data_IF_148109025278
#
_entry.id   IF_148109025278
#
_cell.length_a   1.000
_cell.length_b   1.000
_cell.length_c   1.000
_cell.angle_alpha   90.00
_cell.angle_beta   90.00
_cell.angle_gamma   90.00
#
_symmetry.space_group_name_H-M   'P 1'
#
loop_
_entity.id
_entity.type
_entity.pdbx_description
1 polymer ?
#
# COMPACT_ATOMS: atom_id res chain seq x y z
N UNK A 1 28.08 -23.52 18.02
CA UNK A 1 27.75 -22.92 16.66
C UNK A 1 27.39 -22.19 16.03
N UNK A 2 28.22 -21.52 15.72
CA UNK A 2 28.09 -19.90 14.88
C UNK A 2 27.02 -20.31 14.24
N UNK A 3 25.55 -19.53 14.50
CA UNK A 3 24.61 -18.97 13.90
C UNK A 3 24.82 -18.01 12.32
N UNK A 4 25.10 -18.23 11.14
CA UNK A 4 25.05 -17.48 10.01
C UNK A 4 23.91 -16.50 9.99
N UNK A 5 23.72 -15.42 10.44
CA UNK A 5 22.94 -14.34 9.89
C UNK A 5 22.79 -14.58 8.70
N UNK A 6 22.23 -14.97 7.33
CA UNK A 6 21.70 -14.55 6.40
C UNK A 6 21.33 -13.34 6.11
N UNK A 7 22.31 -12.61 5.95
CA UNK A 7 22.64 -11.32 5.40
C UNK A 7 21.38 -11.37 4.46
N UNK A 8 19.95 -10.57 4.33
CA UNK A 8 19.23 -10.40 3.40
C UNK A 8 19.88 -9.49 2.39
N UNK A 9 20.46 -9.68 1.05
CA UNK A 9 21.32 -8.92 -0.14
C UNK A 9 19.88 -8.27 -0.32
N UNK A 10 20.20 -7.16 0.43
CA UNK A 10 18.85 -5.47 -0.10
C UNK A 10 19.86 -4.88 -0.85
N UNK A 11 19.31 -4.60 -2.18
CA UNK A 11 19.93 -3.62 -2.99
C UNK A 11 20.22 -2.01 -2.48
N UNK A 12 21.33 -1.55 -2.26
CA UNK A 12 21.24 -0.63 -1.28
C UNK A 12 20.14 1.05 -2.82
N UNK A 13 19.80 1.69 -2.18
CA UNK A 13 18.78 2.65 -3.01
C UNK A 13 20.25 3.55 -3.86
N UNK A 14 20.88 3.63 -3.17
CA UNK A 14 22.25 4.07 -4.35
C UNK A 14 22.22 3.65 -5.66
N UNK A 15 22.54 2.47 -5.43
CA UNK A 15 22.47 1.52 -6.59
C UNK A 15 21.40 1.41 -7.72
N UNK A 16 20.01 2.13 -7.34
CA UNK A 16 19.15 2.32 -8.36
C UNK A 16 19.08 4.06 -8.56
N UNK A 17 19.75 4.54 -7.91
CA UNK A 17 20.18 6.06 -8.63
C UNK A 17 21.18 6.54 -9.96
N UNK A 18 20.12 6.61 -10.70
CA UNK A 18 21.11 6.93 -12.06
C UNK A 18 21.59 8.47 -11.81
N UNK A 19 22.42 8.92 -11.72
CA UNK A 19 23.20 10.61 -11.40
C UNK A 19 23.87 11.17 -12.70
N UNK A 20 23.84 10.46 -14.05
CA UNK A 20 24.43 11.16 -14.92
C UNK A 20 24.42 10.28 -16.21
N UNK A 21 23.98 10.43 -17.40
CA UNK A 21 23.59 9.91 -18.90
C UNK A 21 24.17 10.24 -19.80
N UNK A 22 25.16 10.17 -20.34
CA UNK A 22 26.01 11.23 -21.45
C UNK A 22 25.96 10.16 -23.19
N UNK A 23 26.11 10.83 -24.02
CA UNK A 23 25.82 10.41 -25.16
C UNK A 23 27.20 9.94 -25.93
N UNK A 24 28.08 8.85 -25.52
CA UNK A 24 29.37 8.47 -27.04
C UNK A 24 29.53 7.58 -28.43
N UNK A 25 30.20 8.18 -28.83
CA UNK A 25 30.37 7.20 -30.09
C UNK A 25 30.56 5.54 -29.61
N UNK A 26 30.48 5.41 -28.75
CA UNK A 26 29.92 3.95 -28.30
C UNK A 26 28.52 3.47 -27.74
N UNK A 27 27.88 4.46 -27.60
CA UNK A 27 26.67 4.03 -26.61
C UNK A 27 26.32 5.62 -25.85
N UNK A 28 25.56 4.72 -24.73
CA UNK A 28 24.88 5.78 -23.51
C UNK A 28 25.85 5.36 -22.62
N UNK A 29 26.64 6.25 -21.69
CA UNK A 29 27.89 6.33 -20.99
C UNK A 29 27.08 6.44 -19.51
N UNK A 30 26.57 5.86 -18.59
CA UNK A 30 26.14 5.80 -17.55
C UNK A 30 26.45 6.13 -16.12
N UNK A 31 26.11 6.68 -15.25
CA UNK A 31 27.03 6.76 -13.60
C UNK A 31 25.54 6.59 -12.45
N UNK A 32 25.75 6.09 -12.12
CA UNK A 32 25.05 5.42 -10.77
C UNK A 32 25.42 6.41 -9.55
N UNK A 33 24.84 6.31 -8.65
CA UNK A 33 24.98 7.04 -7.33
C UNK A 33 26.17 6.16 -6.70
N UNK A 34 26.31 5.09 -6.39
CA UNK A 34 27.09 4.31 -6.09
C UNK A 34 28.66 4.14 -6.24
N UNK A 35 28.86 4.71 -7.92
CA UNK A 35 30.32 5.55 -8.37
C UNK A 35 30.18 4.22 -9.40
N UNK A 36 29.18 3.29 -9.30
CA UNK A 36 29.44 2.34 -10.88
C UNK A 36 28.85 3.16 -12.10
N UNK A 37 29.82 2.43 -13.14
CA UNK A 37 29.60 3.47 -14.46
C UNK A 37 29.54 1.94 -15.65
N UNK A 38 29.10 2.24 -16.60
CA UNK A 38 29.23 1.61 -18.34
C UNK A 38 28.56 2.18 -18.76
N UNK A 39 28.73 1.42 -20.26
CA UNK A 39 28.23 2.00 -21.76
C UNK A 39 27.58 1.02 -21.91
N UNK A 40 26.02 1.67 -22.06
CA UNK A 40 24.88 1.10 -22.87
C UNK A 40 25.09 1.12 -24.03
N UNK A 41 25.43 -0.01 -25.05
CA UNK A 41 25.60 0.39 -26.95
C UNK A 41 24.46 0.38 -27.38
N UNK A 42 24.49 1.03 -28.68
CA UNK A 42 23.31 1.31 -29.31
C UNK A 42 22.22 0.32 -29.61
N UNK A 43 22.98 -1.06 -30.27
CA UNK A 43 22.71 -2.06 -30.66
C UNK A 43 21.88 -2.97 -29.61
N UNK A 44 21.95 -2.47 -28.51
CA UNK A 44 21.65 -3.51 -27.09
C UNK A 44 20.41 -2.44 -26.91
N UNK A 45 19.76 -1.44 -27.03
CA UNK A 45 18.56 -0.87 -27.04
C UNK A 45 17.19 -1.40 -28.01
N UNK A 46 16.54 -1.94 -27.88
CA UNK A 46 15.96 -2.67 -28.60
C UNK A 46 15.06 -1.85 -29.71
N UNK A 47 14.43 -0.62 -29.12
CA UNK A 47 13.18 0.60 -29.55
C UNK A 47 14.73 1.48 -30.72
N UNK A 48 15.71 1.75 -30.45
CA UNK A 48 16.67 2.21 -31.57
C UNK A 48 16.84 1.23 -32.63
N UNK A 49 17.01 0.33 -32.57
CA UNK A 49 17.14 -0.69 -34.15
C UNK A 49 16.77 -0.10 -35.27
N UNK A 50 17.11 0.85 -35.82
CA UNK A 50 16.53 1.67 -36.91
C UNK A 50 16.53 2.83 -36.81
N UNK A 51 16.79 3.76 -35.77
CA UNK A 51 16.89 5.05 -35.70
C UNK A 51 18.66 5.27 -35.87
N UNK A 52 18.66 6.28 -36.79
CA UNK A 52 19.73 6.64 -37.07
C UNK A 52 20.43 7.96 -35.93
N UNK A 53 19.86 8.15 -35.12
CA UNK A 53 20.70 9.32 -34.63
C UNK A 53 19.89 9.52 -32.89
N UNK A 54 21.07 9.26 -32.17
CA UNK A 54 20.71 9.14 -30.77
C UNK A 54 21.28 11.14 -30.48
N UNK A 55 20.60 11.92 -30.28
CA UNK A 55 21.35 13.40 -29.69
C UNK A 55 20.24 13.78 -28.95
N UNK A 56 19.06 13.23 -28.09
CA UNK A 56 19.23 14.06 -26.67
C UNK A 56 19.11 12.53 -26.24
N UNK A 57 19.58 12.73 -24.75
CA UNK A 57 19.63 11.51 -23.66
C UNK A 57 19.09 12.77 -22.13
N UNK A 58 18.13 12.76 -21.23
CA UNK A 58 17.93 12.89 -20.21
C UNK A 58 17.96 12.02 -19.41
N UNK A 59 17.85 12.24 -17.74
CA UNK A 59 16.94 12.03 -16.87
C UNK A 59 16.22 12.56 -16.11
N UNK A 60 14.63 12.18 -16.75
CA UNK A 60 13.87 12.66 -16.49
C UNK A 60 13.20 12.46 -15.00
N UNK A 61 13.85 11.07 -14.61
CA UNK A 61 13.78 10.84 -13.04
C UNK A 61 15.42 10.05 -12.89
N UNK A 62 15.15 9.97 -11.42
CA UNK A 62 16.47 9.40 -10.75
C UNK A 62 16.82 7.67 -11.34
N UNK A 63 15.62 7.34 -11.97
CA UNK A 63 15.15 5.89 -12.19
C UNK A 63 15.19 5.58 -13.78
N UNK A 64 15.45 6.59 -14.58
CA UNK A 64 15.17 6.21 -15.77
C UNK A 64 15.72 7.18 -16.74
N UNK A 65 16.42 6.55 -17.61
CA UNK A 65 17.15 7.27 -18.68
C UNK A 65 15.99 7.51 -19.87
N UNK A 66 15.90 8.80 -20.59
CA UNK A 66 14.39 8.98 -21.68
C UNK A 66 15.70 9.22 -22.46
N UNK A 67 15.29 8.82 -24.21
CA UNK A 67 16.05 9.04 -25.18
C UNK A 67 15.04 9.42 -26.36
N UNK A 68 15.21 10.82 -26.87
CA UNK A 68 14.45 11.03 -27.90
C UNK A 68 13.13 11.21 -27.44
N UNK A 69 13.07 11.76 -26.14
CA UNK A 69 11.42 12.08 -25.53
C UNK A 69 10.57 11.09 -26.43
N UNK A 70 11.12 10.14 -26.04
CA UNK A 70 10.06 8.63 -26.26
C UNK A 70 10.73 7.13 -25.84
N UNK A 71 11.53 7.22 -25.95
CA UNK A 71 12.66 5.60 -25.15
C UNK A 71 12.73 5.68 -23.61
N UNK A 72 12.26 5.13 -22.66
CA UNK A 72 12.22 5.09 -21.80
C UNK A 72 12.90 3.72 -21.43
N UNK A 73 14.41 4.24 -20.93
CA UNK A 73 15.25 3.02 -20.31
C UNK A 73 14.91 2.81 -18.47
N UNK A 74 14.65 2.03 -18.03
CA UNK A 74 14.54 1.34 -16.88
C UNK A 74 16.13 1.05 -16.08
N UNK A 75 16.30 1.41 -14.51
CA UNK A 75 17.74 1.50 -14.01
C UNK A 75 18.09 -0.11 -13.76
N UNK A 76 17.33 -0.87 -14.09
CA UNK A 76 17.50 -2.02 -13.98
C UNK A 76 17.91 -3.20 -15.35
N UNK A 77 17.40 -1.72 -16.22
CA UNK A 77 18.10 -2.37 -18.01
C UNK A 77 19.47 -2.17 -17.43
N UNK A 78 19.81 -0.55 -17.76
CA UNK A 78 21.22 0.72 -16.85
C UNK A 78 22.24 -0.50 -16.47
N UNK A 79 21.45 -0.86 -15.08
CA UNK A 79 22.69 -1.24 -14.13
C UNK A 79 23.31 -2.88 -14.90
N UNK A 80 22.54 -3.50 -15.66
CA UNK A 80 23.16 -4.70 -16.67
C UNK A 80 24.19 -4.73 -17.35
N UNK A 81 24.45 -3.05 -17.66
CA UNK A 81 25.25 -3.09 -18.27
C UNK A 81 26.86 -2.37 -17.95
N UNK A 82 26.59 -1.82 -16.66
CA UNK A 82 27.51 -1.15 -15.51
C UNK A 82 27.89 -2.43 -14.51
N UNK A 83 27.30 -3.11 -13.87
CA UNK A 83 27.84 -3.98 -13.42
C UNK A 83 27.23 -5.56 -13.68
N UNK A 84 28.37 -6.45 -14.61
CA UNK A 84 28.21 -7.79 -14.65
C UNK A 84 27.99 -8.44 -13.72
N UNK A 85 28.17 -8.53 -12.42
CA UNK A 85 27.72 -9.31 -11.38
C UNK A 85 26.04 -8.89 -11.39
N UNK A 86 25.39 -7.68 -11.76
CA UNK A 86 24.15 -7.53 -11.25
C UNK A 86 23.21 -8.76 -11.37
N UNK A 87 23.36 -9.20 -12.72
CA UNK A 87 22.08 -10.10 -13.17
C UNK A 87 22.06 -11.17 -12.93
N UNK A 88 23.64 -11.84 -11.98
CA UNK A 88 23.63 -13.04 -11.53
C UNK A 88 23.04 -12.92 -9.66
N UNK A 89 23.39 -11.75 -9.17
CA UNK A 89 22.66 -11.07 -7.78
C UNK A 89 21.59 -11.17 -7.82
N UNK A 90 21.28 -10.56 -8.19
CA UNK A 90 19.34 -10.00 -9.29
C UNK A 90 18.62 -12.04 -8.85
N UNK A 91 19.28 -12.63 -10.01
CA UNK A 91 18.82 -13.79 -10.09
C UNK A 91 18.94 -14.41 -8.55
N UNK A 92 19.87 -14.22 -7.85
CA UNK A 92 20.16 -14.97 -6.33
C UNK A 92 18.98 -14.21 -5.64
N UNK A 93 18.49 -13.03 -5.54
CA UNK A 93 17.83 -12.10 -4.78
C UNK A 93 16.24 -13.13 -5.78
N UNK A 94 16.05 -12.92 -6.42
CA UNK A 94 14.80 -13.40 -6.98
C UNK A 94 14.49 -14.72 -6.80
N UNK A 95 15.64 -15.66 -6.99
CA UNK A 95 16.02 -17.30 -6.67
C UNK A 95 15.24 -17.20 -4.76
N UNK A 96 15.93 -16.70 -3.86
CA UNK A 96 15.63 -17.10 -2.39
C UNK A 96 13.93 -16.00 -2.53
N UNK A 97 13.86 -15.15 -3.16
CA UNK A 97 12.25 -14.46 -2.88
C UNK A 97 11.59 -15.91 -3.44
N UNK A 98 11.64 -16.92 -4.16
CA UNK A 98 10.96 -17.60 -5.16
C UNK A 98 10.37 -18.86 -4.12
N UNK A 99 12.22 -19.25 -3.11
CA UNK A 99 12.18 -20.21 -2.82
C UNK A 99 11.49 -19.81 -0.87
N UNK A 100 11.45 -18.33 -0.11
CA UNK A 100 10.67 -17.76 0.83
C UNK A 100 8.96 -17.97 0.35
N UNK A 101 8.75 -17.36 -0.93
CA UNK A 101 7.55 -18.04 -0.82
C UNK A 101 6.66 -19.21 -1.30
N UNK A 102 7.42 -19.94 -1.68
CA UNK A 102 7.32 -20.91 -1.94
C UNK A 102 7.23 -21.89 -0.43
N UNK A 103 8.54 -21.97 0.55
CA UNK A 103 7.93 -22.17 1.82
C UNK A 103 6.91 -22.11 2.60
N UNK A 104 6.22 -20.80 2.25
CA UNK A 104 5.32 -20.30 2.66
C UNK A 104 3.76 -20.65 2.31
N UNK A 105 3.35 -21.05 1.64
CA UNK A 105 2.81 -21.51 0.56
C UNK A 105 2.52 -23.18 0.95
N UNK A 106 3.45 -24.09 0.78
CA UNK A 106 3.39 -25.23 1.74
C UNK A 106 3.46 -25.21 3.28
N UNK A 107 3.81 -24.33 4.02
CA UNK A 107 3.69 -24.29 5.32
C UNK A 107 2.37 -24.35 5.60
N UNK A 108 1.69 -23.36 4.97
CA UNK A 108 -0.29 -22.65 4.98
C UNK A 108 -0.83 -23.91 5.07
N UNK A 109 -0.81 -24.38 3.35
CA UNK A 109 -1.23 -25.16 2.84
C UNK A 109 -1.15 -27.03 3.82
N UNK A 110 -0.09 -26.96 4.15
CA UNK A 110 0.03 -28.59 5.15
C UNK A 110 -0.97 -28.15 6.79
N UNK A 111 -0.36 -26.15 7.40
CA UNK A 111 -1.23 -26.36 8.12
C UNK A 111 -2.70 -26.69 8.08
N UNK A 112 -3.29 -26.38 7.01
CA UNK A 112 -5.03 -27.10 6.43
C UNK A 112 -4.72 -27.94 6.45
N UNK A 113 -3.82 -29.51 6.27
CA UNK A 113 -3.84 -30.47 5.96
C UNK A 113 -4.01 -30.75 4.40
N UNK A 114 -3.77 -30.19 3.49
CA UNK A 114 -3.90 -30.23 2.31
C UNK A 114 -2.66 -30.50 1.74
N UNK A 115 -2.79 -32.64 0.84
CA UNK A 115 -2.11 -32.56 -0.24
C UNK A 115 -1.54 -31.39 -1.24
N UNK A 116 -0.46 -31.77 -1.85
CA UNK A 116 -0.24 -30.92 -3.01
C UNK A 116 -1.16 -30.75 -3.83
N UNK A 117 -1.57 -32.22 -4.43
CA UNK A 117 -2.66 -32.39 -5.51
C UNK A 117 -3.94 -31.70 -5.08
N UNK A 118 -4.47 -31.80 -3.93
CA UNK A 118 -5.96 -31.37 -3.27
C UNK A 118 -5.87 -29.83 -3.29
N UNK A 119 -4.97 -28.98 -2.80
CA UNK A 119 -4.34 -27.93 -2.77
C UNK A 119 -4.36 -27.29 -4.20
N UNK A 120 -3.64 -27.94 -5.30
CA UNK A 120 -3.81 -27.41 -6.89
C UNK A 120 -5.56 -27.74 -7.09
N UNK A 121 -5.58 -28.74 -6.95
CA UNK A 121 -7.04 -28.87 -7.68
C UNK A 121 -7.62 -27.75 -7.00
N UNK A 122 -7.97 -27.13 -5.68
CA UNK A 122 -8.65 -26.07 -5.35
C UNK A 122 -8.14 -24.64 -5.96
N UNK A 123 -7.24 -24.62 -6.25
CA UNK A 123 -6.52 -23.25 -6.86
C UNK A 123 -6.70 -23.28 -8.18
N UNK A 124 -7.31 -24.35 -8.71
CA UNK A 124 -7.23 -24.38 -10.00
C UNK A 124 -6.23 -24.54 -10.93
N UNK A 125 -5.19 -25.09 -10.87
CA UNK A 125 -4.16 -25.52 -10.95
C UNK A 125 -3.75 -26.43 -11.31
N UNK A 126 -2.35 -26.68 -11.96
CA UNK A 126 -1.53 -28.62 -11.95
C UNK A 126 -1.13 -28.58 -10.76
N UNK A 127 -1.02 -30.01 -10.40
CA UNK A 127 0.00 -30.59 -9.59
C UNK A 127 1.29 -29.91 -9.67
N UNK A 128 1.71 -30.28 -11.05
CA UNK A 128 3.20 -29.81 -11.34
C UNK A 128 3.37 -28.56 -10.99
N UNK A 129 2.75 -27.70 -11.35
CA UNK A 129 2.75 -26.01 -11.31
C UNK A 129 2.81 -25.88 -9.84
N UNK A 130 1.95 -26.30 -8.80
CA UNK A 130 2.33 -26.04 -7.29
C UNK A 130 3.46 -26.70 -6.70
N UNK A 131 4.25 -27.84 -7.26
CA UNK A 131 5.54 -28.35 -6.46
C UNK A 131 6.20 -27.25 -6.96
N UNK A 132 6.39 -26.89 -8.32
CA UNK A 132 7.36 -26.35 -9.18
C UNK A 132 7.47 -24.82 -8.17
N UNK A 133 6.14 -24.26 -7.64
CA UNK A 133 6.27 -22.78 -6.77
C UNK A 133 6.63 -23.25 -5.48
N UNK A 134 6.18 -24.16 -5.15
CA UNK A 134 6.55 -24.45 -3.90
C UNK A 134 7.97 -24.69 -3.37
N UNK A 135 8.65 -25.06 -4.94
CA UNK A 135 10.29 -25.22 -4.74
C UNK A 135 10.97 -24.57 -5.22
N UNK A 136 10.37 -22.88 -5.34
CA UNK A 136 11.01 -21.94 -5.77
C UNK A 136 11.98 -21.50 -7.33
N UNK A 137 10.96 -22.58 -7.90
CA UNK A 137 11.65 -22.88 -9.63
C UNK A 137 11.23 -21.76 -10.73
N UNK A 138 9.85 -21.01 -10.26
CA UNK A 138 9.50 -20.11 -11.38
C UNK A 138 8.60 -19.12 -10.62
N UNK A 139 8.36 -17.98 -10.86
CA UNK A 139 7.73 -16.76 -9.82
C UNK A 139 5.98 -17.34 -10.87
N UNK A 140 5.20 -17.43 -9.99
CA UNK A 140 3.60 -17.27 -10.20
C UNK A 140 3.05 -15.98 -10.89
N UNK A 141 2.31 -15.99 -11.83
CA UNK A 141 1.52 -15.08 -11.94
C UNK A 141 0.75 -14.72 -11.31
N UNK A 142 0.27 -13.23 -11.72
CA UNK A 142 -0.87 -12.50 -10.34
C UNK A 142 -1.91 -13.57 -9.93
N UNK A 143 -2.31 -13.55 -11.38
CA UNK A 143 -3.86 -14.71 -10.96
C UNK A 143 -3.13 -16.21 -10.41
N UNK A 144 -2.36 -16.68 -10.25
CA UNK A 144 -2.11 -17.74 -9.79
C UNK A 144 -1.93 -17.83 -8.63
N UNK A 145 -1.17 -16.36 -7.73
CA UNK A 145 -0.82 -16.33 -6.94
C UNK A 145 -1.94 -16.06 -5.98
N UNK A 146 -3.01 -15.14 -6.79
CA UNK A 146 -3.94 -15.04 -6.15
C UNK A 146 -5.12 -16.17 -6.11
N UNK A 147 -5.00 -16.97 -6.66
CA UNK A 147 -6.54 -17.97 -6.09
C UNK A 147 -5.15 -19.39 -5.33
N UNK A 148 -4.29 -19.06 -5.17
CA UNK A 148 -3.55 -19.99 -4.08
C UNK A 148 -3.82 -19.29 -2.75
N UNK A 149 -3.74 -17.59 -2.60
CA UNK A 149 -3.45 -16.91 -1.63
C UNK A 149 -5.69 -16.96 -0.89
N UNK A 150 -6.29 -16.90 -2.09
CA UNK A 150 -7.94 -17.36 -1.50
C UNK A 150 -8.28 -18.71 -0.78
N UNK A 151 -7.50 -19.52 -1.95
CA UNK A 151 -7.36 -21.28 -0.73
C UNK A 151 -6.56 -21.02 0.60
N UNK A 152 -5.60 -20.60 0.69
CA UNK A 152 -5.31 -20.42 2.32
C UNK A 152 -5.74 -19.64 3.06
N UNK A 153 -7.00 -19.01 2.99
CA UNK A 153 -7.24 -17.59 3.49
C UNK A 153 -6.10 -16.63 4.00
N UNK A 154 -5.44 -16.22 3.14
CA UNK A 154 -4.54 -15.06 3.57
C UNK A 154 -4.62 -14.40 2.76
N UNK A 155 -4.02 -13.16 2.96
CA UNK A 155 -3.70 -11.71 1.77
C UNK A 155 -2.57 -12.47 1.20
N UNK A 156 -2.05 -11.85 -0.21
CA UNK A 156 -1.26 -12.07 -1.54
C UNK A 156 -0.22 -11.63 -0.42
N UNK A 157 -0.01 -10.34 0.09
CA UNK A 157 0.74 -9.60 0.90
C UNK A 157 1.89 -10.34 1.94
N UNK A 158 0.65 -10.74 2.60
CA UNK A 158 1.33 -12.21 3.40
C UNK A 158 2.22 -13.27 2.85
N UNK A 159 2.15 -13.64 1.98
CA UNK A 159 2.43 -15.24 1.10
C UNK A 159 4.14 -14.05 0.45
N UNK A 160 3.99 -12.61 0.23
CA UNK A 160 5.46 -11.95 0.49
C UNK A 160 5.83 -11.40 1.00
N UNK A 161 5.56 -11.38 2.20
CA UNK A 161 6.06 -10.33 3.41
C UNK A 161 6.27 -11.28 4.32
N UNK A 162 7.48 -11.18 4.95
CA UNK A 162 7.61 -12.38 6.28
C UNK A 162 7.10 -11.33 6.93
N UNK A 163 6.64 -12.22 8.44
CA UNK A 163 6.27 -11.47 9.03
C UNK A 163 7.05 -10.68 10.43
N UNK A 164 6.98 -9.13 10.29
CA UNK A 164 7.75 -8.76 11.13
C UNK A 164 7.41 -9.61 12.67
N UNK A 165 8.56 -9.90 13.35
CA UNK A 165 8.61 -10.48 14.86
C UNK A 165 7.99 -9.00 15.45
N UNK A 166 6.82 -9.17 16.50
CA UNK A 166 6.06 -8.03 17.09
C UNK A 166 5.07 -7.45 16.18
N UNK A 167 4.46 -7.85 15.22
CA UNK A 167 3.47 -7.43 14.28
C UNK A 167 2.43 -8.17 14.35
N UNK A 168 1.55 -8.29 15.49
CA UNK A 168 0.62 -9.39 15.26
C UNK A 168 -0.81 -8.79 14.54
N UNK A 169 -0.47 -9.15 12.82
CA UNK A 169 -1.45 -9.63 12.04
C UNK A 169 -2.13 -10.73 12.06
N UNK A 170 -3.59 -10.48 12.32
CA UNK A 170 -4.43 -11.60 12.89
C UNK A 170 -4.89 -11.65 11.65
N UNK A 171 -5.28 -12.60 10.79
CA UNK A 171 -6.10 -12.95 9.41
C UNK A 171 -7.38 -12.82 10.17
N UNK A 172 -8.16 -11.76 10.33
CA UNK A 172 -9.88 -12.18 10.37
C UNK A 172 -9.87 -11.77 8.69
N UNK A 173 -10.57 -12.39 8.14
CA UNK A 173 -11.50 -12.01 7.01
C UNK A 173 -11.01 -13.40 5.64
N UNK A 174 -11.77 -14.70 6.10
CA UNK A 174 -12.61 -15.46 4.74
C UNK A 174 -13.82 -16.00 5.57
N UNK A 175 -14.98 -14.93 6.13
CA UNK A 175 -16.29 -15.29 5.86
C UNK A 175 -17.18 -14.14 5.28
N UNK A 176 -17.64 -14.11 4.08
CA UNK A 176 -18.46 -13.53 3.58
C UNK A 176 -19.92 -13.69 4.18
N UNK A 177 -20.51 -12.68 5.48
CA UNK A 177 -21.81 -12.82 5.86
C UNK A 177 -21.43 -11.40 6.96
N UNK A 178 -21.41 -10.37 6.49
CA UNK A 178 -21.64 -9.48 7.16
C UNK A 178 -21.77 -8.85 9.07
N UNK A 179 -20.35 -8.52 8.57
CA UNK A 179 -19.99 -7.65 10.15
C UNK A 179 -18.79 -6.84 9.95
N UNK A 180 -19.19 -5.48 10.90
CA UNK A 180 -18.57 -4.51 10.46
C UNK A 180 -16.63 -4.70 10.78
N UNK A 181 -16.04 -4.11 9.91
CA UNK A 181 -14.54 -3.58 10.15
C UNK A 181 -14.54 -2.99 11.34
N UNK A 182 -13.92 -3.68 12.49
CA UNK A 182 -13.68 -2.74 13.76
C UNK A 182 -12.77 -2.12 14.22
N UNK A 183 -12.60 -0.70 13.99
CA UNK A 183 -11.56 -0.02 14.17
C UNK A 183 -11.35 0.91 15.89
N UNK A 184 -10.28 0.58 16.25
CA UNK A 184 -9.94 0.85 17.41
C UNK A 184 -10.04 2.41 17.79
N UNK A 185 -10.86 2.78 18.70
CA UNK A 185 -11.06 4.24 18.93
C UNK A 185 -10.03 5.36 19.01
N UNK A 186 -8.70 5.31 19.43
CA UNK A 186 -7.17 5.47 19.65
C UNK A 186 -7.15 6.41 18.22
N UNK A 187 -7.57 6.27 16.35
CA UNK A 187 -7.46 6.40 15.56
C UNK A 187 -8.55 8.38 15.31
N UNK A 188 -9.08 8.22 16.62
CA UNK A 188 -9.88 9.41 16.30
C UNK A 188 -8.99 10.87 16.72
N UNK A 189 -8.30 11.31 15.98
CA UNK A 189 -7.78 12.90 16.99
C UNK A 189 -8.35 13.22 17.68
N UNK A 190 -7.59 13.66 18.68
CA UNK A 190 -8.43 14.43 20.36
C UNK A 190 -8.80 12.98 21.05
N UNK A 191 -8.82 11.94 21.29
CA UNK A 191 -9.18 11.03 21.99
C UNK A 191 -7.88 10.63 22.47
N UNK A 192 -8.02 11.47 23.72
CA UNK A 192 -6.38 10.94 24.79
C UNK A 192 -6.61 9.55 25.71
N UNK A 193 -5.63 9.08 25.61
CA UNK A 193 -5.79 7.77 26.42
C UNK A 193 -6.99 8.01 27.77
N UNK A 194 -6.90 8.94 28.44
CA UNK A 194 -8.02 9.48 29.49
C UNK A 194 -9.15 9.44 28.52
N UNK A 195 -9.48 10.06 27.90
CA UNK A 195 -10.94 9.72 27.32
C UNK A 195 -11.40 8.55 26.70
N UNK A 196 -10.46 7.87 26.12
CA UNK A 196 -10.19 6.48 25.93
C UNK A 196 -10.89 5.89 26.82
N UNK A 197 -10.57 5.61 27.88
CA UNK A 197 -11.22 4.95 29.21
C UNK A 197 -12.12 4.82 29.90
N UNK A 198 -12.42 6.39 29.75
CA UNK A 198 -14.17 6.62 29.57
C UNK A 198 -14.93 5.89 28.64
N UNK A 199 -14.80 6.26 27.59
CA UNK A 199 -15.24 5.30 26.70
C UNK A 199 -15.48 4.03 26.48
N UNK A 200 -14.71 3.33 26.80
CA UNK A 200 -13.96 1.65 27.30
C UNK A 200 -15.02 1.37 28.76
N UNK A 201 -15.06 2.13 29.92
CA UNK A 201 -15.95 2.11 30.86
C UNK A 201 -17.34 1.68 30.99
N UNK A 202 -17.65 2.90 29.48
CA UNK A 202 -19.14 2.28 28.72
C UNK A 202 -18.98 1.38 27.63
N UNK A 203 -18.35 0.63 27.41
CA UNK A 203 -18.57 -0.35 26.56
C UNK A 203 -17.80 0.15 25.52
N UNK A 204 -17.79 0.92 24.44
CA UNK A 204 -17.29 1.59 22.94
C UNK A 204 -16.11 1.49 23.17
N UNK A 205 -15.40 0.54 22.58
CA UNK A 205 -14.21 -0.04 22.64
C UNK A 205 -13.42 1.10 21.32
N UNK A 206 -14.86 0.64 20.40
CA UNK A 206 -14.40 1.05 18.77
C UNK A 206 -14.91 2.06 18.17
N UNK A 207 -14.79 2.76 16.89
CA UNK A 207 -15.03 3.94 16.17
C UNK A 207 -16.46 3.50 16.08
N UNK A 208 -16.98 1.89 15.46
CA UNK A 208 -18.04 1.68 14.84
C UNK A 208 -19.03 1.91 16.14
N UNK A 209 -18.50 1.29 17.12
CA UNK A 209 -19.60 1.39 18.42
C UNK A 209 -19.75 2.80 19.08
N UNK A 210 -19.24 3.89 18.82
CA UNK A 210 -19.14 5.18 19.21
C UNK A 210 -20.14 5.58 18.16
N UNK A 211 -19.83 5.67 16.57
CA UNK A 211 -20.84 5.80 15.71
C UNK A 211 -22.53 5.22 16.05
N UNK A 212 -22.51 3.92 16.72
CA UNK A 212 -23.54 3.12 16.60
C UNK A 212 -24.66 4.17 17.69
N UNK A 213 -23.87 4.25 18.77
CA UNK A 213 -24.37 4.77 19.92
C UNK A 213 -24.56 6.41 19.95
N UNK A 214 -23.87 6.66 19.06
CA UNK A 214 -23.85 8.51 19.03
C UNK A 214 -24.21 8.96 17.59
N UNK A 215 -24.71 8.04 16.98
CA UNK A 215 -25.42 8.70 15.67
C UNK A 215 -26.67 9.38 16.01
N UNK A 216 -27.39 9.23 17.17
CA UNK A 216 -28.45 9.86 17.16
C UNK A 216 -28.42 11.34 18.24
N UNK A 217 -29.26 12.33 18.42
CA UNK A 217 -28.88 13.33 19.88
C UNK A 217 -29.39 12.96 20.78
N UNK A 218 -30.16 11.75 21.01
CA UNK A 218 -30.70 10.96 22.18
C UNK A 218 -28.84 10.79 22.56
N UNK A 219 -28.88 9.66 21.60
CA UNK A 219 -27.70 8.48 22.20
C UNK A 219 -26.16 9.31 22.70
N UNK A 220 -26.14 10.40 21.76
CA UNK A 220 -24.60 11.44 22.29
C UNK A 220 -25.10 12.28 24.11
N UNK A 221 -26.29 12.29 24.48
CA UNK A 221 -26.65 12.70 25.27
C UNK A 221 -26.34 11.38 26.26
N UNK A 222 -26.97 10.82 26.28
CA UNK A 222 -26.73 9.63 27.42
C UNK A 222 -25.31 9.09 27.41
N UNK A 223 -25.05 9.24 26.47
CA UNK A 223 -23.04 9.15 26.31
C UNK A 223 -22.29 10.10 26.38
N UNK A 224 -22.45 11.46 26.46
CA UNK A 224 -22.17 12.47 27.34
C UNK A 224 -22.33 12.78 29.03
N UNK A 225 -23.90 11.97 29.41
CA UNK A 225 -24.06 12.00 31.19
C UNK A 225 -22.94 10.50 31.64
N UNK A 226 -23.17 9.46 30.58
CA UNK A 226 -22.34 8.44 31.03
C UNK A 226 -20.70 8.53 31.50
N UNK A 227 -20.51 9.44 30.48
CA UNK A 227 -18.64 9.61 30.35
C UNK A 227 -18.14 10.98 30.86
N UNK A 228 -19.08 11.80 31.07
CA UNK A 228 -18.62 13.28 31.40
C UNK A 228 -17.95 14.21 30.30
N UNK A 229 -18.08 13.75 29.34
CA UNK A 229 -17.80 14.41 27.99
C UNK A 229 -19.01 15.49 27.93
N UNK A 230 -18.44 16.41 26.79
CA UNK A 230 -19.52 17.32 25.93
C UNK A 230 -20.09 16.65 25.18
N UNK A 231 -21.43 16.34 25.04
CA UNK A 231 -21.80 16.32 23.39
C UNK A 231 -21.52 16.82 22.22
N UNK A 232 -20.94 18.23 22.41
CA UNK A 232 -20.14 18.55 21.02
C UNK A 232 -18.68 17.99 20.55
N UNK A 233 -18.03 17.44 21.77
CA UNK A 233 -16.91 16.90 21.76
C UNK A 233 -17.71 14.81 21.07
N UNK A 234 -18.17 14.62 21.23
CA UNK A 234 -18.70 13.92 21.42
C UNK A 234 -19.49 13.51 19.48
N UNK A 235 -20.23 14.52 19.32
CA UNK A 235 -20.79 14.80 18.16
C UNK A 235 -19.17 14.76 16.58
N UNK A 236 -18.08 15.48 17.30
CA UNK A 236 -17.15 15.53 16.73
C UNK A 236 -16.05 14.25 16.58
N UNK A 237 -16.20 13.22 17.31
CA UNK A 237 -15.78 12.34 17.25
C UNK A 237 -16.68 11.18 16.70
N UNK A 238 -18.36 11.39 16.18
CA UNK A 238 -19.29 10.58 15.56
C UNK A 238 -18.65 11.27 14.00
N UNK A 239 -18.66 12.42 13.93
CA UNK A 239 -18.53 13.01 12.83
C UNK A 239 -17.43 12.13 11.98
N UNK A 240 -16.69 12.12 12.74
CA UNK A 240 -15.00 12.04 12.40
C UNK A 240 -15.34 10.04 12.08
N UNK A 241 -15.52 9.23 12.97
CA UNK A 241 -16.35 8.13 12.69
C UNK A 241 -16.88 7.32 11.31
N UNK A 242 -18.26 9.08 11.15
CA UNK A 242 -18.75 8.16 10.28
C UNK A 242 -17.87 8.29 8.67
N UNK A 243 -16.87 10.29 8.34
CA UNK A 243 -15.98 9.90 7.53
C UNK A 243 -15.33 8.21 7.39
N UNK A 244 -14.93 7.95 8.41
CA UNK A 244 -13.62 6.56 8.48
C UNK A 244 -14.60 5.36 7.30
N UNK A 245 -15.85 5.67 7.44
CA UNK A 245 -16.62 4.52 6.63
C UNK A 245 -16.15 4.49 4.94
N UNK A 246 -15.82 6.37 4.23
CA UNK A 246 -15.39 5.83 3.46
C UNK A 246 -13.69 5.81 3.37
N UNK A 247 -14.29 4.38 2.01
CA UNK A 247 -12.52 3.91 2.08
C UNK A 247 -11.47 4.71 1.35
N UNK A 248 -10.34 4.87 2.24
CA UNK A 248 -9.61 5.55 1.82
C UNK A 248 -9.37 7.02 2.66
N UNK A 249 -10.62 7.44 3.15
CA UNK A 249 -10.32 8.34 4.45
C UNK A 249 -10.17 7.87 6.12
N UNK A 250 -9.01 8.05 6.54
CA UNK A 250 -8.59 7.76 7.73
C UNK A 250 -8.32 9.19 8.65
N UNK A 251 -7.61 9.09 9.58
CA UNK A 251 -7.24 9.75 10.61
C UNK A 251 -6.71 11.05 9.98
N UNK A 252 -5.55 11.15 9.26
CA UNK A 252 -4.86 12.44 8.71
C UNK A 252 -5.92 12.96 7.56
N UNK A 253 -6.32 12.21 6.83
CA UNK A 253 -7.51 12.60 5.79
C UNK A 253 -8.71 13.44 6.42
N UNK A 254 -9.50 12.53 7.74
CA UNK A 254 -10.51 13.40 8.19
C UNK A 254 -9.89 14.67 9.02
N UNK A 255 -8.99 14.99 9.09
CA UNK A 255 -8.53 15.92 10.07
C UNK A 255 -8.36 17.18 9.05
N UNK A 256 -7.64 16.79 7.82
CA UNK A 256 -7.54 17.72 6.81
C UNK A 256 -9.03 18.14 6.10
N UNK A 257 -9.93 17.33 6.08
CA UNK A 257 -11.44 17.79 5.19
C UNK A 257 -12.11 18.34 6.80
N UNK A 258 -11.84 17.91 7.57
CA UNK A 258 -11.96 19.02 8.68
C UNK A 258 -11.39 20.58 8.75
N UNK A 259 -10.38 20.66 8.41
CA UNK A 259 -9.56 21.67 8.24
C UNK A 259 -10.22 22.56 6.91
N UNK A 260 -10.66 21.78 5.75
CA UNK A 260 -11.16 21.81 4.35
C UNK A 260 -12.57 22.69 5.10
N UNK A 261 -13.21 22.45 6.14
CA UNK A 261 -14.67 22.61 6.21
C UNK A 261 -15.87 21.68 5.78
N UNK A 262 -15.48 20.16 5.75
CA UNK A 262 -15.71 19.33 5.61
C UNK A 262 -15.60 17.98 6.77
N UNK A 263 -16.66 18.42 7.24
CA UNK A 263 -16.77 17.37 9.02
C UNK A 263 -17.50 16.52 8.51
N UNK A 264 -18.79 16.66 7.80
CA UNK A 264 -19.64 15.53 7.25
C UNK A 264 -19.84 14.71 6.09
N UNK A 265 -19.90 13.21 6.19
CA UNK A 265 -20.03 12.23 4.65
C UNK A 265 -20.94 13.66 3.95
N UNK A 266 -22.12 14.05 4.80
CA UNK A 266 -23.15 15.36 3.65
C UNK A 266 -22.40 16.20 3.39
N UNK A 267 -21.57 16.98 4.05
CA UNK A 267 -20.95 17.74 3.33
C UNK A 267 -19.74 17.31 2.15
N UNK A 268 -18.73 16.63 2.53
CA UNK A 268 -18.36 15.67 1.18
C UNK A 268 -18.68 15.54 -0.01
N UNK A 269 -20.41 14.73 0.42
CA UNK A 269 -21.22 14.38 -1.00
C UNK A 269 -21.44 15.77 -1.67
N UNK A 270 -21.23 17.08 -1.29
CA UNK A 270 -21.88 17.78 -1.84
C UNK A 270 -20.51 18.56 -2.51
N UNK A 271 -19.48 18.15 -2.10
CA UNK A 271 -18.06 18.91 -2.65
C UNK A 271 -17.13 18.44 -4.24
N UNK A 272 -17.45 19.70 -4.90
CA UNK A 272 -16.51 18.92 -6.54
C UNK A 272 -14.87 18.66 -6.20
N UNK A 273 -14.92 17.29 -6.51
CA UNK A 273 -13.38 17.00 -6.33
C UNK A 273 -12.11 17.90 -6.33
N UNK A 274 -12.31 18.56 -7.48
CA UNK A 274 -10.95 19.32 -8.11
C UNK A 274 -10.97 20.58 -7.24
N UNK A 275 -12.17 21.23 -6.52
CA UNK A 275 -12.11 22.54 -5.68
C UNK A 275 -11.52 21.78 -4.47
N UNK A 276 -12.14 20.71 -4.07
CA UNK A 276 -11.84 20.57 -2.64
C UNK A 276 -10.17 19.98 -2.47
N UNK A 277 -9.64 19.09 -3.53
CA UNK A 277 -8.51 19.12 -3.62
C UNK A 277 -7.67 20.39 -3.60
N UNK A 278 -8.04 21.51 -4.29
CA UNK A 278 -7.23 22.58 -4.32
C UNK A 278 -7.10 23.06 -3.06
N UNK A 279 -8.25 23.28 -2.08
CA UNK A 279 -8.15 23.54 -0.61
C UNK A 279 -7.71 22.81 0.08
N UNK A 280 -7.32 21.29 0.26
CA UNK A 280 -6.54 20.34 0.76
C UNK A 280 -5.11 20.66 0.88
N UNK A 281 -4.93 21.23 -0.78
CA UNK A 281 -3.38 21.69 -0.74
C UNK A 281 -3.31 22.85 -0.17
N UNK A 282 -3.72 24.00 -0.32
CA UNK A 282 -4.17 25.12 0.41
C UNK A 282 -3.54 24.96 1.72
N UNK A 283 -4.23 24.16 2.51
CA UNK A 283 -4.66 23.97 4.13
C UNK A 283 -3.29 23.14 4.41
N UNK A 284 -3.13 22.08 3.65
CA UNK A 284 -2.27 21.21 3.99
C UNK A 284 -0.51 21.78 3.83
N UNK A 285 -0.87 23.01 2.72
CA UNK A 285 0.44 23.78 3.15
C UNK A 285 0.98 24.87 3.93
N UNK A 286 -0.07 25.16 4.96
CA UNK A 286 -0.15 26.08 6.09
C UNK A 286 -0.01 24.90 7.30
N UNK A 287 -1.01 24.24 7.36
CA UNK A 287 -0.89 22.88 8.31
C UNK A 287 0.10 22.02 8.64
N UNK A 288 0.40 21.28 7.61
CA UNK A 288 1.24 19.94 7.28
C UNK A 288 0.50 18.84 7.88
N UNK A 289 -0.86 18.74 7.85
CA UNK A 289 -1.55 17.61 8.35
C UNK A 289 -1.51 16.25 7.73
N UNK A 290 -0.72 16.37 6.61
CA UNK A 290 -0.49 15.18 6.15
C UNK A 290 0.69 15.16 5.02
N UNK A 291 1.46 13.79 5.32
CA UNK A 291 3.15 13.70 4.57
C UNK A 291 2.35 13.96 2.92
N UNK A 292 1.71 13.36 2.84
CA UNK A 292 1.73 12.90 1.47
C UNK A 292 -0.18 13.39 0.65
N UNK A 293 -0.29 14.20 -0.31
CA UNK A 293 -1.40 14.65 -0.69
C UNK A 293 -1.78 13.21 -1.38
N UNK A 294 -3.34 13.42 -1.30
CA UNK A 294 -4.03 12.60 -2.05
C UNK A 294 -3.86 12.87 -3.73
N UNK A 295 -4.11 11.57 -4.47
CA UNK A 295 -4.59 11.83 -6.13
C UNK A 295 -5.87 12.47 -6.26
N UNK A 296 -5.91 12.94 -7.01
CA UNK A 296 -7.09 13.77 -7.52
C UNK A 296 -8.32 12.53 -7.64
N UNK A 297 -7.80 11.47 -8.29
CA UNK A 297 -9.01 9.71 -8.73
C UNK A 297 -9.20 9.50 -6.42
N UNK A 298 -8.28 9.89 -5.62
CA UNK A 298 -8.96 9.31 -4.57
C UNK A 298 -9.86 10.56 -4.37
N UNK A 299 -9.91 11.75 -4.27
CA UNK A 299 -10.38 12.60 -3.77
C UNK A 299 -12.13 12.85 -4.55
N UNK A 300 -12.04 12.04 -5.92
CA UNK A 300 -12.87 11.54 -6.76
C UNK A 300 -13.82 10.88 -6.13
N UNK A 301 -13.05 9.44 -6.03
CA UNK A 301 -13.30 8.31 -4.93
C UNK A 301 -14.21 8.83 -3.81
N UNK A 302 -13.86 9.31 -3.06
CA UNK A 302 -14.30 10.06 -1.78
C UNK A 302 -15.55 10.76 -1.85
N UNK A 303 -15.76 11.50 -2.88
CA UNK A 303 -16.96 12.08 -2.69
C UNK A 303 -18.48 11.70 -3.51
N UNK A 304 -17.59 10.69 -4.20
CA UNK A 304 -18.65 9.69 -5.54
C UNK A 304 -19.32 9.15 -3.72
N UNK A 305 -18.22 8.15 -2.99
CA UNK A 305 -18.51 7.10 -2.04
C UNK A 305 -19.37 8.02 -1.00
N UNK A 306 -19.20 9.31 -1.04
CA UNK A 306 -19.89 9.99 0.32
C UNK A 306 -21.50 10.09 -0.04
N UNK A 307 -21.55 10.28 -1.61
CA UNK A 307 -23.26 10.08 -2.14
C UNK A 307 -23.85 8.68 -2.47
N UNK A 308 -23.06 7.81 -2.09
CA UNK A 308 -23.76 6.40 -2.00
C UNK A 308 -24.25 5.94 -0.64
N UNK A 309 -23.41 6.84 0.05
CA UNK A 309 -23.83 6.42 1.66
C UNK A 309 -24.80 6.38 2.13
N UNK A 310 -25.46 6.18 3.00
CA UNK A 310 -26.21 5.95 3.99
C UNK A 310 -26.31 7.11 5.19
N UNK A 311 -26.75 8.02 5.36
CA UNK A 311 -26.59 8.92 6.43
C UNK A 311 -27.09 8.39 7.89
N UNK A 312 -26.04 8.30 8.39
CA UNK A 312 -26.29 7.57 9.84
C UNK A 312 -26.31 8.70 10.87
N UNK A 313 -25.62 10.06 11.07
CA UNK A 313 -25.30 10.59 11.72
C UNK A 313 -26.75 11.87 11.67
N UNK A 314 -27.63 12.33 12.84
CA UNK A 314 -28.43 13.14 12.93
C UNK A 314 -27.42 14.14 13.83
N UNK A 315 -27.35 15.14 12.71
CA UNK A 315 -27.04 16.83 13.11
C UNK A 315 -28.35 17.41 14.53
#
# INVERSE_FOLDING_TARGET
MMKIAKSVATFDKSERIIVRALVNEEGILCTFADGCTGIIPFREIPEINGLKDVHKVELKTPFEIIINDSIELPWDFVRNFCDTTYRHRSEIIAQEGRESLGERIRSQRKALGLSQAEFAKRAHISRQTEIRIENGQFSPRFSTLQAMAEQLGVSIGNLLTTPIRGTKFVPEMLEHKTANKVTRLSKIECIDPTLAEKLNAVGIKTVEGLLEKGATRTGRKELAEMTMISDALILEWVNRADLFRIKGVGEEFSDLLKAAGVDTVKELAQRKPENLLEKLIEINMQKKLVRRMPFTSAVTDWVKRAQELPWLVEH
#
